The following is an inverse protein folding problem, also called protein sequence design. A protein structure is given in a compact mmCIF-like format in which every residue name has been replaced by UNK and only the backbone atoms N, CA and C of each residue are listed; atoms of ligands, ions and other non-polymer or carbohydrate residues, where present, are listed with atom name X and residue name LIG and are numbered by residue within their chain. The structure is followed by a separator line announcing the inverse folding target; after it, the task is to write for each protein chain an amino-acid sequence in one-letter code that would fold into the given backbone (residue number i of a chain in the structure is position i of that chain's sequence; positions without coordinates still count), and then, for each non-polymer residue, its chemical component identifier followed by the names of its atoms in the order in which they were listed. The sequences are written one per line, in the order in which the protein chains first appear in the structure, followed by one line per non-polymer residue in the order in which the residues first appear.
data_IF_319303371894
#
_entry.id   IF_319303371894
#
_cell.length_a   1.000
_cell.length_b   1.000
_cell.length_c   1.000
_cell.angle_alpha   90.00
_cell.angle_beta   90.00
_cell.angle_gamma   90.00
#
_symmetry.space_group_name_H-M   'P 1'
#
loop_
_entity.id
_entity.type
_entity.pdbx_description
1 polymer ?
#
# COMPACT_ATOMS: atom_id res chain seq x y z
N UNK A 1 7.43 10.20 64.40
CA UNK A 1 6.53 9.36 63.35
C UNK A 1 5.99 9.80 62.50
N UNK A 2 6.23 10.31 61.01
CA UNK A 2 5.25 10.64 60.10
C UNK A 2 5.07 9.53 58.88
N UNK A 3 4.02 9.16 58.87
CA UNK A 3 3.78 8.04 57.58
C UNK A 3 3.60 8.68 56.17
N UNK A 4 4.10 8.73 55.13
CA UNK A 4 4.19 9.53 54.18
C UNK A 4 2.96 8.00 53.65
N UNK A 5 1.85 8.66 53.38
CA UNK A 5 0.74 7.93 52.20
C UNK A 5 1.40 8.61 51.14
N UNK A 6 2.03 7.80 50.18
CA UNK A 6 2.01 7.66 48.36
C UNK A 6 0.88 7.48 48.13
N UNK A 7 -0.06 8.09 47.86
CA UNK A 7 -1.29 7.90 46.93
C UNK A 7 -0.71 7.88 45.37
N UNK A 8 -0.84 6.45 44.61
CA UNK A 8 -0.32 6.23 43.20
C UNK A 8 -1.56 6.05 42.64
N UNK A 9 -2.11 7.27 42.12
CA UNK A 9 -3.24 7.17 41.22
C UNK A 9 -2.73 5.78 39.99
N UNK A 10 -3.79 5.20 39.63
CA UNK A 10 -3.50 4.91 38.16
C UNK A 10 -3.77 5.42 37.17
N UNK A 11 -2.65 5.86 36.50
CA UNK A 11 -3.12 7.04 35.13
C UNK A 11 -3.65 6.30 34.16
N UNK A 12 -4.97 6.27 33.86
CA UNK A 12 -5.94 5.56 32.49
C UNK A 12 -5.27 5.90 31.20
N UNK A 13 -4.53 6.93 30.93
CA UNK A 13 -4.50 8.23 29.65
C UNK A 13 -2.89 7.94 29.10
N UNK A 14 -2.47 6.64 28.61
CA UNK A 14 -1.49 6.49 27.71
C UNK A 14 -1.84 5.32 26.97
N UNK A 15 -3.05 5.32 26.23
CA UNK A 15 -3.54 5.12 24.76
C UNK A 15 -2.72 5.71 23.67
N UNK A 16 -1.16 4.85 23.87
CA UNK A 16 -0.54 5.60 22.65
C UNK A 16 -1.26 5.42 21.75
N UNK A 17 -1.53 6.78 20.61
CA UNK A 17 -1.48 6.86 19.30
C UNK A 17 -0.68 6.08 18.23
N UNK A 18 -0.59 4.94 18.71
CA UNK A 18 -0.16 3.69 17.49
C UNK A 18 0.22 4.17 16.54
N UNK A 19 0.79 4.97 15.80
CA UNK A 19 1.16 5.22 14.45
C UNK A 19 0.27 3.84 13.54
N UNK A 20 -0.76 4.21 12.94
CA UNK A 20 -1.70 3.36 12.33
C UNK A 20 -0.69 1.97 11.34
N UNK A 21 -0.97 0.95 11.25
CA UNK A 21 0.27 0.27 10.75
C UNK A 21 0.08 0.23 9.05
N UNK A 22 1.07 0.38 8.01
CA UNK A 22 1.11 0.38 6.90
C UNK A 22 -0.02 -0.06 5.80
N UNK A 23 -0.48 -1.43 6.87
CA UNK A 23 -1.47 -2.34 5.96
C UNK A 23 -2.90 -1.54 5.92
N UNK A 24 -2.78 -0.92 7.35
CA UNK A 24 -4.45 0.06 7.52
C UNK A 24 -4.23 1.26 7.01
N UNK A 25 -2.94 1.74 6.75
CA UNK A 25 -3.29 2.89 6.06
C UNK A 25 -3.65 2.40 4.30
N UNK A 26 -2.44 2.05 3.55
CA UNK A 26 -3.15 1.20 2.18
C UNK A 26 -4.76 0.80 2.63
N UNK A 27 -5.62 -0.14 3.40
CA UNK A 27 -6.29 -0.13 3.35
C UNK A 27 -7.53 0.56 3.49
N UNK A 28 -6.98 1.83 4.16
CA UNK A 28 -8.45 2.77 3.68
C UNK A 28 -8.29 3.43 2.57
N UNK A 29 -7.10 3.71 1.98
CA UNK A 29 -6.47 4.50 0.95
C UNK A 29 -7.62 3.54 -0.27
N UNK A 30 -7.41 2.39 -0.16
CA UNK A 30 -8.25 1.07 -1.21
C UNK A 30 -9.38 1.61 -0.75
N UNK A 31 -10.15 1.56 0.28
CA UNK A 31 -11.86 1.63 0.22
C UNK A 31 -11.94 3.15 -0.05
N UNK A 32 -11.38 4.10 -0.45
CA UNK A 32 -11.55 5.51 -0.77
C UNK A 32 -11.39 5.14 -2.57
N UNK A 33 -10.53 4.67 -2.38
CA UNK A 33 -10.35 4.47 -4.19
C UNK A 33 -11.39 3.59 -4.65
N UNK A 34 -11.68 2.75 -3.95
CA UNK A 34 -12.82 1.94 -4.38
C UNK A 34 -14.50 2.37 -4.87
N UNK A 35 -14.57 3.26 -3.82
CA UNK A 35 -15.54 4.39 -4.33
C UNK A 35 -15.78 5.14 -5.65
N UNK A 36 -14.91 5.18 -6.14
CA UNK A 36 -14.32 6.05 -7.23
C UNK A 36 -14.25 5.26 -8.24
N UNK A 37 -14.25 3.41 -8.09
CA UNK A 37 -13.47 2.66 -8.97
C UNK A 37 -14.58 2.76 -10.46
N UNK A 38 -16.19 2.96 -10.53
CA UNK A 38 -16.67 3.09 -11.96
C UNK A 38 -16.71 4.30 -12.30
N UNK A 39 -16.45 5.65 -11.78
CA UNK A 39 -15.85 7.05 -12.38
C UNK A 39 -14.76 7.59 -12.67
N UNK A 40 -13.57 7.74 -12.06
CA UNK A 40 -12.36 7.82 -12.21
C UNK A 40 -11.71 6.86 -13.64
N UNK A 41 -11.06 7.93 -13.91
CA UNK A 41 -10.27 7.51 -15.13
C UNK A 41 -8.93 6.73 -15.26
N UNK A 42 -9.26 5.71 -15.70
CA UNK A 42 -8.27 4.38 -15.51
C UNK A 42 -6.70 5.20 -15.18
N UNK A 43 -6.48 6.24 -15.85
CA UNK A 43 -4.80 7.07 -16.26
C UNK A 43 -4.63 7.67 -14.82
N UNK A 44 -5.72 8.16 -13.83
CA UNK A 44 -5.43 8.62 -12.77
C UNK A 44 -5.78 7.76 -11.82
N UNK A 45 -6.54 6.94 -11.98
CA UNK A 45 -6.94 5.56 -10.98
C UNK A 45 -5.62 4.68 -10.89
N UNK A 46 -5.13 4.41 -12.21
CA UNK A 46 -4.03 3.52 -12.01
C UNK A 46 -2.36 4.10 -11.59
N UNK A 47 -2.59 5.58 -11.35
CA UNK A 47 -1.28 6.33 -10.24
C UNK A 47 -1.70 6.35 -9.12
N UNK A 48 -2.92 6.36 -8.93
CA UNK A 48 -3.14 6.59 -7.21
C UNK A 48 -3.32 4.85 -6.94
N UNK A 49 -3.46 3.76 -7.11
CA UNK A 49 -3.49 2.23 -6.86
C UNK A 49 -2.15 2.35 -7.02
N UNK A 50 -0.95 2.70 -7.79
CA UNK A 50 0.29 2.27 -7.79
C UNK A 50 0.79 3.54 -7.06
N UNK A 51 0.59 4.34 -6.48
CA UNK A 51 0.98 5.44 -5.43
C UNK A 51 0.72 4.24 -4.15
N UNK A 52 -0.20 3.98 -3.41
CA UNK A 52 -0.78 3.08 -2.61
C UNK A 52 -0.09 1.38 -2.44
N UNK A 53 0.73 1.03 -3.34
CA UNK A 53 1.11 -0.21 -3.39
C UNK A 53 2.63 0.10 -2.84
N UNK A 54 3.00 1.16 -3.86
CA UNK A 54 4.57 1.54 -3.12
C UNK A 54 4.89 1.87 -1.83
N UNK A 55 3.91 3.13 -1.37
CA UNK A 55 3.89 3.63 -0.16
C UNK A 55 4.14 2.47 0.95
N UNK A 56 3.38 1.64 0.72
CA UNK A 56 2.47 0.29 1.47
C UNK A 56 4.07 -0.63 1.61
N UNK A 57 4.32 -1.06 0.61
CA UNK A 57 5.56 -1.88 0.59
C UNK A 57 7.24 -1.00 0.64
N UNK A 58 6.93 0.46 0.96
CA UNK A 58 8.06 1.39 1.48
C UNK A 58 8.29 1.02 3.05
N UNK A 59 6.74 1.70 3.21
CA UNK A 59 6.76 1.47 5.02
C UNK A 59 6.66 -0.12 5.75
N UNK A 60 6.52 -0.81 4.83
CA UNK A 60 6.57 -2.36 5.60
C UNK A 60 7.84 -3.17 5.61
N UNK A 61 8.65 -2.41 4.52
CA UNK A 61 9.54 -3.89 3.96
C UNK A 61 11.12 -3.04 4.14
N UNK A 62 10.71 -0.97 4.09
CA UNK A 62 11.59 -0.54 3.92
C UNK A 62 12.73 -0.22 2.34
N UNK A 63 11.75 -0.76 1.42
CA UNK A 63 12.13 -1.06 0.17
C UNK A 63 12.01 0.62 -0.62
N UNK A 64 12.93 1.03 -0.82
CA UNK A 64 12.32 2.48 -1.85
C UNK A 64 11.94 2.51 -2.82
N UNK A 65 10.60 2.58 -3.12
CA UNK A 65 8.94 2.52 -3.64
C UNK A 65 8.68 3.49 -4.82
N UNK A 66 8.30 5.32 -4.10
CA UNK A 66 7.62 5.76 -4.18
C UNK A 66 8.56 7.01 -4.82
N UNK A 67 10.25 6.94 -4.80
CA UNK A 67 11.21 7.80 -5.41
C UNK A 67 11.62 7.44 -6.47
N UNK A 68 11.44 5.76 -7.19
CA UNK A 68 12.16 4.85 -7.90
C UNK A 68 11.01 5.11 -9.13
N UNK A 69 11.99 4.63 -10.28
CA UNK A 69 11.26 4.02 -11.49
C UNK A 69 10.36 2.40 -11.01
N UNK A 70 9.90 1.83 -11.82
CA UNK A 70 9.40 0.36 -11.87
C UNK A 70 10.60 -0.51 -12.05
N UNK A 71 11.37 -0.20 -12.91
CA UNK A 71 12.62 -0.97 -13.22
C UNK A 71 13.75 -1.04 -11.77
N UNK A 72 13.88 0.05 -11.57
CA UNK A 72 14.46 0.17 -9.81
C UNK A 72 13.55 -0.35 -8.88
N UNK A 73 12.89 -0.11 -8.53
CA UNK A 73 11.71 -0.65 -7.89
C UNK A 73 11.68 -2.15 -7.79
N UNK A 74 11.43 -2.82 -8.87
CA UNK A 74 11.41 -4.43 -8.97
C UNK A 74 12.60 -5.05 -8.51
N UNK A 75 14.14 -4.32 -9.15
CA UNK A 75 15.27 -4.48 -9.15
C UNK A 75 15.68 -4.56 -7.43
N UNK A 76 14.81 -3.99 -6.49
CA UNK A 76 15.37 -4.16 -5.34
C UNK A 76 14.21 -4.51 -4.37
N UNK A 77 12.93 -4.94 -5.12
CA UNK A 77 12.05 -5.95 -4.11
C UNK A 77 12.72 -7.13 -4.53
N UNK A 78 13.39 -7.08 -5.23
CA UNK A 78 14.02 -8.89 -5.75
C UNK A 78 15.07 -9.54 -4.68
N UNK A 79 15.51 -8.29 -3.99
CA UNK A 79 16.34 -8.49 -3.25
C UNK A 79 16.17 -8.62 -1.79
N UNK A 80 15.14 -8.52 -1.87
CA UNK A 80 14.01 -8.72 -0.34
C UNK A 80 14.01 -9.56 -0.13
N UNK A 81 14.10 -10.86 1.06
CA UNK A 81 13.55 -12.13 1.54
C UNK A 81 11.77 -12.19 1.54
N UNK A 82 11.24 -11.47 1.60
CA UNK A 82 9.74 -11.50 1.57
C UNK A 82 9.17 -11.67 -0.36
N UNK A 83 9.60 -11.11 -1.23
CA UNK A 83 9.30 -11.00 -2.05
C UNK A 83 10.14 -12.11 -3.09
N UNK A 84 9.40 -13.43 -3.02
CA UNK A 84 9.75 -14.77 -3.68
C UNK A 84 9.06 -14.36 -5.05
N UNK A 85 9.41 -15.21 -6.27
CA UNK A 85 9.08 -15.38 -7.29
C UNK A 85 7.81 -14.99 -7.90
N UNK A 86 6.92 -16.01 -7.04
CA UNK A 86 5.64 -15.63 -6.96
C UNK A 86 5.48 -13.75 -6.93
N UNK A 87 5.34 -13.80 -5.48
CA UNK A 87 5.39 -12.27 -5.43
C UNK A 87 5.60 -11.43 -6.13
N UNK A 88 7.33 -11.37 -6.75
CA UNK A 88 8.06 -11.23 -8.00
C UNK A 88 6.98 -10.56 -9.22
N UNK A 89 6.77 -11.72 -9.28
CA UNK A 89 5.64 -11.64 -11.03
C UNK A 89 4.25 -11.51 -11.16
N UNK A 90 3.64 -11.18 -9.45
CA UNK A 90 2.47 -10.62 -9.29
C UNK A 90 2.58 -9.02 -9.31
N UNK A 91 3.74 -8.60 -8.79
CA UNK A 91 4.18 -7.28 -8.59
C UNK A 91 4.52 -6.65 -10.29
N UNK A 92 5.27 -7.17 -10.87
CA UNK A 92 5.67 -6.78 -12.22
C UNK A 92 4.51 -6.81 -13.19
N UNK A 93 3.59 -7.95 -13.11
CA UNK A 93 2.11 -7.83 -13.81
C UNK A 93 1.43 -6.39 -13.31
N UNK A 94 1.45 -6.50 -12.38
CA UNK A 94 0.42 -4.88 -11.59
C UNK A 94 1.65 -3.66 -12.04
N UNK A 95 2.86 -3.96 -11.75
CA UNK A 95 3.32 -2.44 -12.61
C UNK A 95 3.42 -1.99 -13.64
N UNK A 96 3.65 -3.32 -14.35
CA UNK A 96 3.26 -3.26 -16.16
C UNK A 96 1.92 -2.92 -16.61
N UNK A 97 1.40 -3.53 -16.16
CA UNK A 97 -0.27 -2.70 -16.59
C UNK A 97 -0.43 -1.57 -16.28
N UNK A 98 -0.02 -0.98 -14.76
CA UNK A 98 -0.27 0.53 -14.75
C UNK A 98 0.69 1.59 -15.71
N UNK A 99 2.17 0.95 -16.18
CA UNK A 99 2.50 1.48 -17.11
C UNK A 99 2.19 1.42 -18.21
N UNK A 100 1.61 0.20 -18.61
CA UNK A 100 0.89 0.09 -19.99
C UNK A 100 -0.38 1.22 -20.39
N UNK A 101 -1.30 1.69 -19.24
CA UNK A 101 -2.23 2.83 -19.12
C UNK A 101 -1.70 3.63 -19.20
N UNK A 102 -0.34 4.14 -18.41
CA UNK A 102 0.00 5.69 -18.18
C UNK A 102 0.60 5.52 -19.98
N UNK A 103 1.17 4.76 -20.54
CA UNK A 103 1.75 5.25 -21.84
C UNK A 103 0.66 4.85 -23.23
N UNK A 104 0.32 4.06 -23.36
CA UNK A 104 -0.65 4.22 -24.26
C UNK A 104 -2.23 4.50 -24.48
N UNK A 105 -2.25 5.30 -23.70
CA UNK A 105 -3.32 6.28 -24.03
C UNK A 105 -4.95 5.96 -23.97
N UNK A 106 -4.97 4.13 -24.24
CA UNK A 106 -6.18 3.84 -24.58
C UNK A 106 -6.65 2.98 -23.51
N UNK A 107 -7.08 2.83 -22.53
CA UNK A 107 -7.66 2.20 -21.50
C UNK A 107 -8.84 1.77 -21.84
N UNK A 108 -9.44 0.19 -21.63
CA UNK A 108 -10.36 -0.18 -21.62
C UNK A 108 -11.87 0.23 -21.27
N UNK A 109 -11.40 1.47 -20.39
CA UNK A 109 -12.64 1.29 -19.12
C UNK A 109 -12.62 1.09 -17.37
N UNK A 110 -13.72 0.93 -17.56
CA UNK A 110 -13.95 0.68 -15.62
C UNK A 110 -13.50 -0.81 -15.25
N UNK A 111 -13.23 -1.75 -16.49
CA UNK A 111 -12.60 -3.11 -16.21
C UNK A 111 -11.46 -3.63 -15.78
N UNK A 112 -10.59 -1.71 -16.06
CA UNK A 112 -8.83 -2.15 -15.79
C UNK A 112 -9.05 -1.32 -14.53
N UNK A 113 -9.69 -0.42 -14.43
CA UNK A 113 -9.90 -0.17 -12.81
C UNK A 113 -10.41 -1.05 -11.52
N UNK A 114 -11.05 -1.87 -11.95
CA UNK A 114 -11.31 -2.98 -10.98
C UNK A 114 -10.43 -4.27 -11.08
N UNK A 115 -9.76 -4.31 -12.46
CA UNK A 115 -8.46 -5.53 -12.27
C UNK A 115 -7.11 -4.77 -11.46
N UNK A 116 -7.11 -3.51 -11.65
CA UNK A 116 -5.83 -3.49 -11.03
C UNK A 116 -6.22 -2.87 -9.00
N UNK A 117 -7.42 -2.69 -9.08
CA UNK A 117 -7.93 -2.38 -7.73
C UNK A 117 -8.01 -3.87 -6.87
N UNK A 118 -8.43 -4.86 -7.48
CA UNK A 118 -8.27 -6.13 -6.80
C UNK A 118 -7.03 -7.01 -7.08
N UNK A 119 -5.90 -6.43 -7.61
CA UNK A 119 -4.45 -6.73 -7.72
C UNK A 119 -3.72 -6.10 -6.32
N UNK A 120 -3.96 -4.95 -5.93
CA UNK A 120 -3.44 -4.10 -5.07
C UNK A 120 -3.83 -4.47 -3.26
N UNK A 121 -5.31 -4.57 -4.01
CA UNK A 121 -6.02 -5.12 -2.67
C UNK A 121 -5.69 -6.62 -2.03
N UNK A 122 -5.30 -7.70 -2.92
CA UNK A 122 -5.05 -8.96 -2.61
C UNK A 122 -3.25 -8.88 -2.27
N UNK A 123 -2.77 -8.02 -2.77
CA UNK A 123 -1.81 -8.20 -2.41
C UNK A 123 -1.52 -7.66 -0.82
N UNK A 124 -2.11 -6.32 -0.31
CA UNK A 124 -2.10 -5.79 0.74
C UNK A 124 -2.53 -7.11 1.96
N UNK A 125 -3.72 -7.42 1.46
CA UNK A 125 -4.24 -8.93 2.48
C UNK A 125 -2.95 -9.91 2.79
N UNK A 126 -2.48 -10.36 1.56
CA UNK A 126 -1.29 -11.43 1.78
C UNK A 126 -0.45 -10.69 2.75
N UNK A 127 -0.05 -9.70 2.81
CA UNK A 127 1.12 -9.55 3.45
C UNK A 127 0.50 -9.26 5.17
N UNK A 128 1.04 -9.63 5.86
CA UNK A 128 1.13 -9.94 7.27
C UNK A 128 1.60 -8.75 7.80
#
# INVERSE_FOLDING_TARGET
MAVIAYFVWPNPKQAAIQPPLPKEIARRRLEDAKARISTANPYEFGIEVSDILRSFIEQQFGIKAVRQTTFEFLNEAAHTAFFDVSRQEKLRRFLGACDAIKFAHTASGRSDNEVLFEQVSAFVEEVN
#
